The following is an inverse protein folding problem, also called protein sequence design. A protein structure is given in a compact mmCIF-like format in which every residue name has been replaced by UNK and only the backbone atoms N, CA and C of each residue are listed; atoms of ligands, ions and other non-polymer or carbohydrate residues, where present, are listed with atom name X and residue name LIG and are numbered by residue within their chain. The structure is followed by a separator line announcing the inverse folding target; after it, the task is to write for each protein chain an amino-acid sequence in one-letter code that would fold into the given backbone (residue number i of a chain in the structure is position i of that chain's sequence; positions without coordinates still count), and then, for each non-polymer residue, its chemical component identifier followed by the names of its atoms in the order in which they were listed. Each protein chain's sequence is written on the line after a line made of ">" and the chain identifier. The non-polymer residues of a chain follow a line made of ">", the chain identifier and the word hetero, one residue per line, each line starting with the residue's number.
data_IF_944290430321
#
_entry.id   IF_944290430321
#
_cell.length_a   1.000
_cell.length_b   1.000
_cell.length_c   1.000
_cell.angle_alpha   90.00
_cell.angle_beta   90.00
_cell.angle_gamma   90.00
#
_symmetry.space_group_name_H-M   'P 1'
#
loop_
_entity.id
_entity.type
_entity.pdbx_description
1 polymer ?
#
# COMPACT_ATOMS: atom_id res chain seq x y z
N UNK A 1 2.60 -27.47 -1.73
CA UNK A 1 2.52 -26.08 -2.79
C UNK A 1 1.96 -24.96 -1.91
N UNK A 2 2.03 -24.61 -1.08
CA UNK A 2 1.79 -23.35 -0.79
C UNK A 2 0.93 -22.42 -1.62
N UNK A 3 -0.10 -22.28 -2.35
CA UNK A 3 -0.33 -21.21 -3.03
C UNK A 3 -1.41 -20.15 -1.88
N UNK A 4 -0.37 -18.99 -1.49
CA UNK A 4 -0.63 -18.07 -0.92
C UNK A 4 -1.86 -17.19 -1.71
N UNK A 5 -3.21 -17.33 -1.17
CA UNK A 5 -4.39 -16.60 -1.46
C UNK A 5 -4.03 -15.43 -1.55
N UNK A 6 -3.87 -14.72 -2.55
CA UNK A 6 -3.02 -13.04 -2.64
C UNK A 6 -5.03 -12.79 -2.05
N UNK A 7 -5.37 -11.88 -1.15
CA UNK A 7 -6.08 -11.09 -0.50
C UNK A 7 -6.53 -9.97 -1.28
N UNK A 8 -7.61 -9.33 -1.56
CA UNK A 8 -7.36 -7.98 -2.50
C UNK A 8 -8.09 -7.24 -0.73
N UNK A 9 -7.26 -5.94 -0.97
CA UNK A 9 -7.78 -5.30 0.18
C UNK A 9 -8.35 -3.61 -0.09
N UNK A 10 -9.15 -3.23 0.80
CA UNK A 10 -9.62 -1.64 0.21
C UNK A 10 -8.82 -0.55 0.78
N UNK A 11 -8.76 0.11 -0.24
CA UNK A 11 -7.83 1.65 0.12
C UNK A 11 -8.35 1.78 1.43
N UNK A 12 -8.80 1.91 2.57
CA UNK A 12 -9.14 2.52 3.77
C UNK A 12 -8.15 1.35 4.91
N UNK A 13 -8.03 0.11 4.47
CA UNK A 13 -7.49 -1.16 4.72
C UNK A 13 -6.26 -1.02 4.65
N UNK A 14 -5.58 -0.75 3.44
CA UNK A 14 -4.52 -0.33 2.98
C UNK A 14 -3.80 0.58 3.75
N UNK A 15 -4.47 2.26 3.95
CA UNK A 15 -3.79 3.23 4.42
C UNK A 15 -3.83 3.04 5.83
N UNK A 16 -4.46 1.68 6.43
CA UNK A 16 -4.14 1.55 8.01
C UNK A 16 -3.09 0.72 8.00
N UNK A 17 -2.69 -0.09 6.82
CA UNK A 17 -1.32 -1.09 7.10
C UNK A 17 -0.47 -0.37 7.14
N UNK A 18 -0.34 0.61 6.05
CA UNK A 18 1.06 1.22 5.49
C UNK A 18 0.68 2.65 6.43
N UNK A 19 0.53 2.63 7.34
CA UNK A 19 0.35 3.63 8.56
C UNK A 19 -0.09 5.14 7.96
N UNK A 20 -0.66 5.38 6.45
CA UNK A 20 -0.10 6.39 5.56
C UNK A 20 -2.47 7.02 5.59
N UNK A 21 -2.57 8.21 4.91
CA UNK A 21 -3.59 8.48 4.96
C UNK A 21 -4.36 7.88 3.64
N UNK A 22 -5.56 7.94 3.63
CA UNK A 22 -6.30 7.21 2.10
C UNK A 22 -6.25 8.30 0.89
N UNK A 23 -6.07 9.68 1.19
CA UNK A 23 -5.52 10.57 0.65
C UNK A 23 -4.01 10.46 -0.34
N UNK A 24 -2.90 9.18 0.36
CA UNK A 24 -2.29 9.16 0.24
C UNK A 24 -1.98 7.99 -1.19
N UNK A 25 -2.68 7.07 -0.21
CA UNK A 25 -2.88 6.15 -0.87
C UNK A 25 -4.03 6.00 -2.69
N UNK A 26 -4.69 6.88 -2.74
CA UNK A 26 -4.93 7.51 -3.71
C UNK A 26 -4.18 7.92 -4.84
N UNK A 27 -3.28 9.09 -3.98
CA UNK A 27 -2.76 9.77 -4.86
C UNK A 27 -1.11 8.31 -5.42
N UNK A 28 -1.33 7.53 -4.34
CA UNK A 28 0.21 6.41 -4.92
C UNK A 28 -0.34 5.90 -6.39
N UNK A 29 -2.01 5.87 -6.01
CA UNK A 29 -2.63 4.49 -7.30
C UNK A 29 -2.48 5.48 -8.61
N UNK A 30 -2.77 6.57 -8.51
CA UNK A 30 -2.83 8.00 -9.48
C UNK A 30 -0.99 8.09 -10.16
N UNK A 31 -0.14 8.36 -9.39
CA UNK A 31 1.42 8.19 -9.63
C UNK A 31 1.46 6.57 -9.81
N UNK A 32 0.95 5.45 -10.12
CA UNK A 32 1.25 3.88 -10.28
C UNK A 32 2.25 3.30 -9.32
N UNK A 33 2.51 3.92 -8.16
CA UNK A 33 3.39 3.44 -7.41
C UNK A 33 2.64 2.47 -6.34
N UNK A 34 1.54 2.22 -6.27
CA UNK A 34 0.98 1.16 -6.44
C UNK A 34 -0.12 0.29 -7.14
N UNK A 35 0.18 -0.94 -7.33
CA UNK A 35 -1.00 -1.79 -8.19
C UNK A 35 -1.85 -1.53 -7.81
N UNK A 36 -3.40 -0.94 -8.11
CA UNK A 36 -4.60 -1.03 -7.76
C UNK A 36 -5.64 -1.37 -8.72
N UNK A 37 -6.60 -1.76 -8.50
CA UNK A 37 -7.76 -2.20 -9.83
C UNK A 37 -9.19 -2.10 -9.21
N UNK A 38 -9.78 -1.85 -9.97
CA UNK A 38 -11.49 -1.66 -9.60
C UNK A 38 -12.04 -2.94 -9.83
N UNK A 39 -13.06 -3.32 -8.87
CA UNK A 39 -14.17 -4.46 -8.31
C UNK A 39 -15.49 -3.62 -8.05
N UNK A 40 -16.22 -3.70 -8.88
CA UNK A 40 -17.78 -4.07 -8.51
C UNK A 40 -17.61 -1.85 -8.07
N UNK A 41 -16.30 -0.94 -8.93
CA UNK A 41 -16.53 0.44 -8.55
C UNK A 41 -15.92 0.51 -7.41
N UNK A 42 -15.25 -0.08 -6.75
CA UNK A 42 -14.19 -0.11 -5.32
C UNK A 42 -13.13 -0.60 -5.81
N UNK A 43 -12.17 0.53 -5.70
CA UNK A 43 -10.13 0.57 -5.68
C UNK A 43 -9.88 -0.90 -4.42
N UNK A 44 -9.42 -1.74 -5.00
CA UNK A 44 -9.03 -2.97 -4.15
C UNK A 44 -7.38 -2.87 -4.87
N UNK A 45 -6.79 -3.41 -3.82
CA UNK A 45 -5.33 -3.32 -3.45
C UNK A 45 -5.20 -4.93 -3.16
N UNK A 46 -4.17 -5.81 -3.90
CA UNK A 46 -3.21 -6.74 -3.50
C UNK A 46 -2.70 -6.69 -2.16
N UNK A 47 -3.24 -7.97 -1.63
CA UNK A 47 -2.37 -7.65 0.13
C UNK A 47 -0.81 -7.85 -0.43
N UNK A 48 -0.04 -8.49 -1.28
CA UNK A 48 1.16 -8.50 -1.77
C UNK A 48 1.46 -7.45 -2.04
N UNK A 49 0.84 -6.52 -2.57
CA UNK A 49 1.68 -5.24 -3.36
C UNK A 49 1.89 -4.33 -1.90
N UNK A 50 0.60 -4.37 -0.61
CA UNK A 50 1.66 -3.47 0.43
C UNK A 50 2.41 -3.82 0.60
N UNK A 51 2.84 -5.53 1.19
CA UNK A 51 3.79 -5.99 1.50
C UNK A 51 5.07 -5.64 0.81
N UNK A 52 4.83 -5.61 -0.63
CA UNK A 52 6.14 -5.49 -1.61
C UNK A 52 6.78 -3.86 -0.93
N UNK A 53 5.64 -2.53 -1.18
CA UNK A 53 5.76 -1.71 -0.55
C UNK A 53 6.53 -1.35 1.01
N UNK A 54 6.09 -2.22 1.97
CA UNK A 54 6.66 -1.88 3.29
C UNK A 54 7.99 -2.68 3.35
N UNK A 55 8.24 -3.47 2.72
CA UNK A 55 9.47 -3.82 2.20
C UNK A 55 10.62 -2.83 1.68
N UNK A 56 9.91 -2.64 0.87
CA UNK A 56 10.45 -1.47 -0.18
C UNK A 56 11.02 0.34 0.92
N UNK A 57 9.87 0.39 1.74
CA UNK A 57 9.67 1.98 2.30
C UNK A 57 10.81 1.83 3.56
N UNK A 58 11.28 0.41 4.14
CA UNK A 58 12.37 0.23 5.23
C UNK A 58 13.63 0.63 5.22
N UNK A 59 13.81 0.90 3.88
CA UNK A 59 14.67 1.62 2.48
C UNK A 59 14.83 3.07 2.72
N UNK A 60 13.68 3.63 3.31
CA UNK A 60 13.55 5.02 3.02
C UNK A 60 13.00 5.88 4.30
N UNK A 61 12.54 5.03 5.22
CA UNK A 61 11.96 5.92 6.36
C UNK A 61 12.78 5.82 7.89
N UNK A 62 14.17 5.86 7.51
CA UNK A 62 15.45 5.83 8.60
C UNK A 62 16.01 7.05 8.45
N UNK A 63 15.45 8.31 7.55
CA UNK A 63 16.61 8.97 7.23
C UNK A 63 15.16 10.58 7.67
N UNK A 64 14.73 10.63 8.49
CA UNK A 64 14.07 11.92 8.90
C UNK A 64 13.30 11.52 10.19
N UNK A 65 14.12 11.61 11.06
CA UNK A 65 13.88 12.19 12.54
C UNK A 65 15.25 12.42 13.19
N UNK A 66 16.11 13.10 12.75
CA UNK A 66 17.07 14.06 13.42
C UNK A 66 16.59 15.48 13.14
N UNK A 67 16.68 16.18 14.25
CA UNK A 67 16.50 17.67 14.44
C UNK A 67 14.96 18.23 14.80
N UNK A 68 14.82 18.71 15.78
CA UNK A 68 16.11 19.04 17.17
C UNK A 68 14.98 19.51 19.04
#
# INVERSE_FOLDING_TARGET
>A
MIVATDKAISIPDAAQRLGVSTRTIRRMIELHEIHAFKVLGQWRIRESEIERIMRGNESESQAEDTEE
#
